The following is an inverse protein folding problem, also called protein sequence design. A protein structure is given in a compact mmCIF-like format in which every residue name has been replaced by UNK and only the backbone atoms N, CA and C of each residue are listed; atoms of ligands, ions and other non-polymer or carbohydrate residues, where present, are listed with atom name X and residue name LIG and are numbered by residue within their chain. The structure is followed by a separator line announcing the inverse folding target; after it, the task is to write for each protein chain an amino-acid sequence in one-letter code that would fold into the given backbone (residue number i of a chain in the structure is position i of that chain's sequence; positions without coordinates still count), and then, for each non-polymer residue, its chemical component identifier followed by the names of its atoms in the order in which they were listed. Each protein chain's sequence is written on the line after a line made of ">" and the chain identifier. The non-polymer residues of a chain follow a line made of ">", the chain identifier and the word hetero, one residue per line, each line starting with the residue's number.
data_IF_466752345135
#
_entry.id   IF_466752345135
#
_cell.length_a   1.000
_cell.length_b   1.000
_cell.length_c   1.000
_cell.angle_alpha   90.00
_cell.angle_beta   90.00
_cell.angle_gamma   90.00
#
_symmetry.space_group_name_H-M   'P 1'
#
loop_
_entity.id
_entity.type
_entity.pdbx_description
1 polymer ?
#
# COMPACT_ATOMS: atom_id res chain seq x y z
N UNK A 1 11.90 -3.20 31.69
CA UNK A 1 12.99 -2.21 32.20
C UNK A 1 14.27 -3.05 30.83
N UNK A 2 13.99 -2.79 29.95
CA UNK A 2 14.69 -3.72 28.97
C UNK A 2 15.84 -2.86 28.34
N UNK A 3 17.27 -3.87 28.24
CA UNK A 3 18.47 -3.25 28.40
C UNK A 3 18.98 -2.70 26.77
N UNK A 4 19.06 -1.41 26.57
CA UNK A 4 19.41 -1.38 25.25
C UNK A 4 20.40 -1.84 24.35
N UNK A 5 21.04 -2.84 24.18
CA UNK A 5 21.99 -3.44 23.53
C UNK A 5 22.62 -2.46 22.25
N UNK A 6 23.58 -1.94 22.20
CA UNK A 6 24.22 -1.19 21.46
C UNK A 6 24.79 -2.80 19.90
N UNK A 7 24.27 -2.25 19.11
CA UNK A 7 24.85 -2.59 17.72
C UNK A 7 24.99 -1.51 16.93
N UNK A 8 26.71 -1.09 16.72
CA UNK A 8 27.65 -0.38 15.47
C UNK A 8 27.20 -1.70 13.82
N UNK A 9 27.66 -1.30 12.97
CA UNK A 9 27.94 0.01 12.13
C UNK A 9 27.22 -0.44 10.80
N UNK A 10 26.88 0.31 9.86
CA UNK A 10 27.10 0.28 8.17
C UNK A 10 27.69 1.89 7.73
N UNK A 11 28.57 1.84 6.96
CA UNK A 11 30.17 2.84 6.18
C UNK A 11 29.90 3.81 5.63
N UNK A 12 28.62 4.71 6.07
CA UNK A 12 28.35 6.14 5.46
C UNK A 12 28.04 7.11 6.21
N UNK A 13 29.34 7.70 7.43
CA UNK A 13 29.62 9.04 7.46
C UNK A 13 28.40 9.84 8.44
N UNK A 14 27.08 9.40 8.63
CA UNK A 14 25.72 10.23 9.04
C UNK A 14 25.23 9.68 9.94
N UNK A 15 25.83 10.36 11.23
CA UNK A 15 24.71 9.63 12.54
C UNK A 15 23.46 10.24 12.27
N UNK A 16 22.85 9.10 12.04
CA UNK A 16 21.08 9.26 12.15
C UNK A 16 20.48 8.42 13.53
N UNK A 17 19.90 8.82 14.60
CA UNK A 17 19.82 7.94 15.78
C UNK A 17 18.62 6.62 15.15
N UNK A 18 19.25 5.44 15.20
CA UNK A 18 18.56 4.06 14.88
C UNK A 18 17.21 4.11 15.34
N UNK A 19 16.92 4.63 16.19
CA UNK A 19 15.22 4.58 17.05
C UNK A 19 14.38 5.78 16.12
N UNK A 20 15.03 6.59 15.34
CA UNK A 20 14.03 7.23 14.30
C UNK A 20 13.94 6.48 12.89
N UNK A 21 14.74 5.79 12.76
CA UNK A 21 14.80 4.49 11.91
C UNK A 21 14.21 3.24 12.40
N UNK A 22 13.70 2.97 13.16
CA UNK A 22 12.59 1.67 13.49
C UNK A 22 11.32 1.79 14.51
N UNK A 23 10.78 0.85 14.07
CA UNK A 23 9.15 0.71 14.09
C UNK A 23 8.75 -0.84 15.10
N UNK A 24 8.16 -1.06 15.72
CA UNK A 24 7.76 -2.28 16.24
C UNK A 24 6.53 -2.81 15.56
N UNK A 25 6.78 -3.99 15.08
CA UNK A 25 5.83 -4.51 14.19
C UNK A 25 5.83 -6.43 14.79
N UNK A 26 4.58 -6.73 15.39
CA UNK A 26 4.27 -7.98 15.64
C UNK A 26 5.69 -8.81 16.51
N UNK A 27 6.33 -7.54 17.46
CA UNK A 27 7.59 -8.09 18.46
C UNK A 27 8.62 -7.98 17.39
N UNK A 28 8.81 -7.59 16.05
CA UNK A 28 10.11 -7.04 15.56
C UNK A 28 10.36 -5.86 15.38
N UNK A 29 11.94 -5.45 15.60
CA UNK A 29 12.18 -4.13 15.23
C UNK A 29 12.40 -4.25 13.78
N UNK A 30 11.74 -3.29 12.79
CA UNK A 30 12.05 -3.33 11.63
C UNK A 30 12.52 -1.94 11.37
N UNK A 31 13.26 -1.38 10.56
CA UNK A 31 13.49 -0.23 9.49
C UNK A 31 12.22 0.35 9.31
N UNK A 32 12.44 1.69 9.73
CA UNK A 32 10.98 2.43 9.72
C UNK A 32 10.82 2.76 7.59
N UNK A 33 10.86 2.04 7.21
CA UNK A 33 10.49 2.19 5.64
C UNK A 33 8.58 2.98 5.52
N UNK A 34 8.73 3.98 4.83
CA UNK A 34 7.55 4.54 4.76
C UNK A 34 6.94 3.53 4.09
N UNK A 35 5.85 2.71 5.14
CA UNK A 35 4.41 2.13 4.86
C UNK A 35 3.10 2.31 4.49
N UNK A 36 2.93 2.18 2.92
CA UNK A 36 1.69 2.37 2.73
C UNK A 36 0.46 1.62 3.86
N UNK A 37 -0.32 2.45 4.42
CA UNK A 37 -1.17 1.61 4.56
C UNK A 37 -2.39 1.99 4.81
N UNK A 38 -3.25 0.70 4.45
CA UNK A 38 -5.01 0.83 3.78
C UNK A 38 -5.99 0.37 4.42
N UNK A 39 -6.71 0.88 4.75
CA UNK A 39 -8.06 -0.28 5.54
C UNK A 39 -9.21 -0.81 3.78
N UNK A 40 -9.12 -1.76 3.57
CA UNK A 40 -9.60 -2.43 2.69
C UNK A 40 -11.39 -3.21 3.25
N UNK A 41 -12.12 -3.30 2.45
CA UNK A 41 -13.65 -4.05 3.19
C UNK A 41 -14.08 -4.96 1.82
N UNK A 42 -13.41 -6.38 1.99
CA UNK A 42 -13.40 -7.38 0.68
C UNK A 42 -15.03 -7.75 0.47
N UNK A 43 -16.25 -7.19 1.58
CA UNK A 43 -17.35 -7.10 1.11
C UNK A 43 -18.16 -6.64 -0.07
N UNK A 44 -17.17 -4.93 -0.07
CA UNK A 44 -17.62 -4.24 -1.07
C UNK A 44 -17.23 -3.97 -2.86
N UNK A 45 -18.51 -5.59 -3.43
CA UNK A 45 -17.81 -6.01 -4.49
C UNK A 45 -18.63 -4.68 -5.78
N UNK A 46 -18.20 -4.84 -6.59
CA UNK A 46 -18.53 -4.24 -8.17
C UNK A 46 -19.32 -5.27 -9.24
N UNK A 47 -19.40 -4.64 -10.54
CA UNK A 47 -19.32 -5.22 -11.29
C UNK A 47 -17.41 -5.16 -12.38
N UNK A 48 -16.66 -5.98 -12.37
CA UNK A 48 -15.48 -6.08 -12.05
C UNK A 48 -14.69 -6.12 -10.77
N UNK A 49 -14.99 -6.11 -10.41
CA UNK A 49 -14.45 -7.03 -8.74
C UNK A 49 -14.24 -8.46 -8.80
N UNK A 50 -13.03 -8.28 -7.48
CA UNK A 50 -12.52 -10.06 -7.22
C UNK A 50 -13.70 -10.23 -6.62
N UNK A 51 -14.22 -11.48 -5.66
CA UNK A 51 -14.79 -12.02 -5.17
C UNK A 51 -14.68 -11.39 -3.83
N UNK A 52 -15.85 -11.58 -2.94
CA UNK A 52 -16.28 -10.92 -1.72
C UNK A 52 -15.38 -11.24 -0.42
N UNK A 53 -14.78 -12.57 -0.78
CA UNK A 53 -13.26 -12.65 -0.10
C UNK A 53 -11.81 -12.55 -0.85
N UNK A 54 -12.08 -11.53 -1.21
CA UNK A 54 -10.72 -11.19 -2.12
C UNK A 54 -10.65 -9.78 -2.56
N UNK A 55 -9.17 -9.78 -2.30
CA UNK A 55 -8.78 -8.44 -3.01
C UNK A 55 -7.49 -8.05 -3.91
N UNK A 56 -7.45 -7.36 -4.85
CA UNK A 56 -6.87 -7.23 -5.69
C UNK A 56 -5.68 -5.70 -6.16
N UNK A 57 -4.46 -5.97 -6.17
CA UNK A 57 -3.55 -4.60 -5.66
C UNK A 57 -3.97 -4.24 -7.09
N UNK A 58 -4.62 -2.71 -6.93
CA UNK A 58 -4.34 -2.21 -8.74
C UNK A 58 -3.17 -1.60 -9.55
N UNK A 59 -2.33 -2.95 -9.49
CA UNK A 59 -1.21 -2.87 -10.71
C UNK A 59 -1.26 -2.82 -11.94
N UNK A 60 -0.64 -2.19 -12.94
CA UNK A 60 -0.53 -1.65 -13.99
C UNK A 60 0.59 -2.53 -15.11
N UNK A 61 0.56 -2.71 -16.28
CA UNK A 61 1.48 -3.56 -17.18
C UNK A 61 2.85 -2.38 -17.41
N UNK A 62 3.04 -0.90 -17.26
CA UNK A 62 4.29 0.18 -17.14
C UNK A 62 4.53 0.38 -15.99
N UNK A 63 3.96 -0.15 -14.46
CA UNK A 63 4.89 -0.01 -13.25
C UNK A 63 5.72 -0.73 -13.23
N UNK A 64 6.61 -0.53 -12.36
CA UNK A 64 8.00 -1.21 -11.83
C UNK A 64 7.52 -1.50 -9.82
N UNK A 65 7.67 -3.20 -9.66
CA UNK A 65 7.37 -3.57 -8.51
C UNK A 65 8.25 -4.80 -8.27
N UNK A 66 8.96 -4.14 -6.94
CA UNK A 66 9.48 -5.00 -5.86
C UNK A 66 9.31 -4.91 -4.24
N UNK A 67 8.17 -5.20 -4.21
CA UNK A 67 7.30 -4.58 -3.06
C UNK A 67 6.65 -5.90 -2.20
N UNK A 68 6.64 -5.97 -0.86
CA UNK A 68 6.24 -7.07 0.05
C UNK A 68 4.92 -6.22 0.57
N UNK A 69 4.03 -7.20 0.94
CA UNK A 69 2.46 -7.07 1.35
C UNK A 69 2.12 -7.71 2.52
N UNK A 70 1.86 -6.85 3.64
CA UNK A 70 1.07 -8.08 5.01
C UNK A 70 -0.59 -7.66 4.21
N UNK A 71 -1.35 -8.72 4.08
CA UNK A 71 -2.30 -8.76 3.64
C UNK A 71 -3.91 -8.51 4.77
N UNK A 72 -2.92 -8.55 6.30
CA UNK A 72 -3.55 -8.23 7.37
C UNK A 72 -4.65 -9.62 8.31
N UNK A 73 -4.10 -10.83 7.87
CA UNK A 73 -4.74 -12.11 7.84
C UNK A 73 -3.77 -13.17 8.56
N UNK A 74 -2.64 -12.31 8.66
CA UNK A 74 -1.24 -13.16 8.76
C UNK A 74 -0.23 -14.11 7.72
N UNK A 75 -0.83 -13.60 6.32
CA UNK A 75 -0.21 -13.62 5.51
C UNK A 75 0.48 -12.54 4.59
N UNK A 76 1.91 -13.24 3.87
CA UNK A 76 2.59 -12.10 3.33
C UNK A 76 2.91 -12.43 1.86
N UNK A 77 3.03 -11.59 0.99
CA UNK A 77 3.78 -12.11 -0.33
C UNK A 77 4.80 -11.19 -0.54
N UNK A 78 5.68 -11.57 -1.49
CA UNK A 78 6.41 -10.53 -2.21
C UNK A 78 6.48 -10.32 -3.80
N UNK A 79 5.74 -9.06 -4.22
CA UNK A 79 5.24 -8.98 -5.52
C UNK A 79 6.37 -8.18 -6.36
N UNK A 80 6.86 -8.96 -7.44
CA UNK A 80 7.87 -8.34 -8.39
C UNK A 80 7.62 -7.92 -10.07
N UNK A 81 6.25 -8.51 -10.16
CA UNK A 81 5.54 -8.04 -11.79
C UNK A 81 4.24 -7.54 -11.59
N UNK A 82 3.76 -6.87 -12.38
CA UNK A 82 2.96 -6.04 -12.28
C UNK A 82 0.70 -7.21 -12.53
N UNK A 83 1.45 -8.56 -12.98
CA UNK A 83 0.66 -9.72 -13.32
C UNK A 83 1.05 -10.90 -12.75
N UNK A 84 1.89 -10.51 -11.61
CA UNK A 84 2.10 -11.94 -10.50
C UNK A 84 0.67 -12.08 -10.12
N UNK A 85 0.37 -13.81 -9.72
CA UNK A 85 -0.35 -14.12 -9.30
C UNK A 85 -1.26 -13.67 -8.25
N UNK A 86 0.01 -13.44 -7.21
CA UNK A 86 -0.49 -12.66 -5.59
C UNK A 86 -0.34 -11.19 -5.55
N UNK A 87 -0.52 -10.68 -6.55
CA UNK A 87 -1.07 -9.30 -6.65
C UNK A 87 -2.95 -9.59 -5.96
N UNK A 88 -3.82 -10.80 -6.24
CA UNK A 88 -4.86 -11.01 -5.92
C UNK A 88 -4.81 -12.51 -4.50
N UNK A 89 -5.17 -11.65 -3.37
CA UNK A 89 -5.35 -12.19 -2.12
C UNK A 89 -6.66 -12.77 -1.96
N UNK A 90 -6.76 -14.11 -1.69
CA UNK A 90 -7.66 -14.81 -0.95
C UNK A 90 -7.98 -15.32 0.66
N UNK A 91 -9.03 -14.17 1.42
CA UNK A 91 -9.31 -14.27 2.11
C UNK A 91 -9.75 -15.67 2.59
N UNK A 92 -9.50 -16.23 3.97
CA UNK A 92 -10.61 -17.14 4.57
C UNK A 92 -12.04 -16.96 4.45
N UNK A 93 -12.08 -15.77 5.25
CA UNK A 93 -13.76 -14.83 5.42
C UNK A 93 -13.60 -13.45 4.86
N UNK A 94 -14.94 -13.41 4.47
CA UNK A 94 -15.28 -12.02 4.00
C UNK A 94 -14.95 -11.14 5.24
N UNK A 95 -14.10 -9.66 5.13
CA UNK A 95 -14.22 -8.82 5.90
C UNK A 95 -13.40 -7.82 6.06
N UNK A 96 -12.92 -7.01 6.91
CA UNK A 96 -12.77 -5.44 6.87
C UNK A 96 -11.05 -6.37 6.99
N UNK A 97 -9.65 -5.67 6.46
CA UNK A 97 -8.46 -5.62 6.49
C UNK A 97 -7.68 -4.51 6.48
N UNK A 98 -6.40 -4.88 7.00
CA UNK A 98 -5.47 -3.77 6.69
C UNK A 98 -3.97 -4.08 6.06
N UNK A 99 -4.16 -4.01 5.07
CA UNK A 99 -3.09 -4.22 4.50
C UNK A 99 -1.69 -3.06 4.53
N UNK A 100 -0.61 -3.43 4.67
CA UNK A 100 0.30 -2.59 4.87
C UNK A 100 1.30 -3.31 3.79
N UNK A 101 1.84 -1.96 3.11
CA UNK A 101 3.25 -2.73 1.64
C UNK A 101 4.16 -1.58 2.19
N UNK A 102 5.67 -1.98 1.71
CA UNK A 102 6.94 -1.34 1.19
C UNK A 102 7.21 -1.82 0.48
N UNK A 103 8.43 -1.42 0.07
CA UNK A 103 9.06 -1.53 -1.13
C UNK A 103 8.90 -0.91 -2.25
N UNK A 104 9.40 -1.03 -3.12
CA UNK A 104 9.20 -0.32 -4.78
C UNK A 104 7.78 -0.75 -4.89
N UNK A 105 6.72 1.04 -5.15
CA UNK A 105 5.26 0.29 -5.11
C UNK A 105 5.83 1.74 -6.52
N UNK A 106 5.30 1.46 -7.39
CA UNK A 106 5.36 2.49 -8.66
C UNK A 106 4.36 2.35 -9.52
N UNK A 107 2.74 2.69 -9.52
CA UNK A 107 2.08 1.84 -10.20
C UNK A 107 0.25 1.96 -9.95
N UNK A 108 0.04 2.67 -8.87
CA UNK A 108 -1.14 2.18 -8.46
C UNK A 108 -2.53 2.79 -9.52
N UNK A 109 -3.20 2.27 -9.90
CA UNK A 109 -4.10 2.45 -10.99
C UNK A 109 -5.70 1.68 -10.85
N UNK A 110 -6.23 2.28 -10.25
CA UNK A 110 -8.26 1.57 -10.96
C UNK A 110 -8.59 2.28 -11.72
N UNK A 111 -8.72 3.26 -12.04
CA UNK A 111 -9.73 3.75 -13.52
C UNK A 111 -10.95 3.59 -13.74
N UNK A 112 -11.61 3.75 -12.38
CA UNK A 112 -12.85 2.97 -12.51
C UNK A 112 -13.31 1.43 -12.69
N UNK A 113 -12.17 0.72 -12.22
CA UNK A 113 -12.80 -0.73 -12.55
C UNK A 113 -12.14 -1.43 -11.21
N UNK A 114 -12.23 -2.64 -11.31
CA UNK A 114 -11.67 -3.65 -10.21
C UNK A 114 -12.23 -3.28 -8.88
N UNK A 115 -11.17 -4.11 -8.17
CA UNK A 115 -11.47 -3.41 -6.59
C UNK A 115 -11.71 -2.21 -5.87
N UNK A 116 -11.87 -1.11 -7.04
CA UNK A 116 -11.52 0.22 -6.35
C UNK A 116 -12.56 0.65 -5.25
N UNK A 117 -13.75 0.11 -5.04
CA UNK A 117 -14.84 0.14 -4.05
C UNK A 117 -14.48 -0.46 -2.15
N UNK A 118 -13.42 -1.75 -2.76
CA UNK A 118 -13.00 -2.11 -1.80
C UNK A 118 -12.12 -0.95 -1.15
N UNK A 119 -11.23 -0.48 -1.44
CA UNK A 119 -10.36 0.39 -0.72
C UNK A 119 -11.53 1.34 0.14
N UNK A 120 -11.20 1.32 1.44
CA UNK A 120 -12.14 2.08 2.43
C UNK A 120 -11.25 3.06 2.96
N UNK A 121 -9.64 2.98 3.37
CA UNK A 121 -9.22 3.86 4.10
C UNK A 121 -7.63 4.13 3.67
N UNK A 122 -7.26 5.13 2.95
CA UNK A 122 -5.84 4.98 3.21
C UNK A 122 -4.95 6.02 4.37
N UNK A 123 -4.44 5.38 5.65
CA UNK A 123 -4.13 5.45 6.45
C UNK A 123 -2.67 6.11 6.91
N UNK A 124 -2.12 5.73 5.98
CA UNK A 124 -0.82 6.48 5.28
C UNK A 124 0.01 6.00 3.41
N UNK A 125 0.56 6.93 3.20
CA UNK A 125 0.97 7.21 1.66
C UNK A 125 2.16 6.17 1.52
N UNK A 126 3.34 6.38 2.65
CA UNK A 126 4.24 5.34 2.72
C UNK A 126 5.28 6.16 1.80
N UNK A 127 5.75 5.00 1.03
CA UNK A 127 6.40 4.70 -0.25
C UNK A 127 6.04 4.45 -1.44
N UNK A 128 4.86 4.58 -1.48
CA UNK A 128 3.65 4.63 -2.48
C UNK A 128 3.79 5.70 -3.61
N UNK A 129 4.76 5.33 -4.81
CA UNK A 129 4.84 6.54 -5.66
C UNK A 129 3.63 6.02 -7.26
N UNK A 130 2.36 7.19 -7.00
CA UNK A 130 1.19 6.81 -7.88
C UNK A 130 1.99 7.22 -9.32
N UNK A 131 3.10 6.84 -9.71
CA UNK A 131 3.83 6.87 -10.60
C UNK A 131 3.32 8.16 -11.90
N UNK A 132 3.63 8.08 -12.84
CA UNK A 132 3.39 8.89 -14.26
C UNK A 132 1.70 8.67 -14.59
N UNK A 133 0.76 8.61 -13.64
CA UNK A 133 -0.73 8.29 -14.22
C UNK A 133 -1.28 9.39 -13.95
N UNK A 134 -2.74 9.19 -14.67
CA UNK A 134 -3.94 9.23 -14.57
C UNK A 134 -4.83 8.53 -13.57
N UNK A 135 -5.85 9.42 -13.08
CA UNK A 135 -6.46 8.42 -12.64
C UNK A 135 -6.35 6.99 -11.51
N UNK A 136 -5.62 7.15 -10.58
CA UNK A 136 -5.00 6.55 -9.19
C UNK A 136 -6.03 6.15 -8.59
N UNK A 137 -7.14 6.62 -8.29
CA UNK A 137 -8.26 6.49 -7.34
C UNK A 137 -9.53 6.65 -7.85
N UNK A 138 -9.13 6.64 -9.25
CA UNK A 138 -10.61 7.12 -9.57
C UNK A 138 -12.24 6.15 -9.54
N UNK A 139 -12.96 6.32 -9.07
CA UNK A 139 -14.23 5.85 -8.76
C UNK A 139 -13.87 4.78 -7.34
N UNK A 140 -12.80 5.31 -6.37
CA UNK A 140 -12.89 4.90 -4.87
C UNK A 140 -14.37 6.09 -4.03
N UNK A 141 -15.65 5.39 -4.45
CA UNK A 141 -16.55 6.05 -3.89
C UNK A 141 -16.22 5.76 -2.53
N UNK A 142 -15.44 5.03 -1.91
CA UNK A 142 -15.84 4.72 -0.15
C UNK A 142 -14.41 5.43 0.51
N UNK A 143 -13.69 5.42 -0.42
CA UNK A 143 -11.95 5.91 -0.06
C UNK A 143 -11.96 7.38 1.02
N UNK A 144 -11.67 7.13 2.13
CA UNK A 144 -11.72 8.14 3.20
C UNK A 144 -9.91 8.44 3.06
N UNK A 145 -9.40 9.55 3.46
CA UNK A 145 -8.10 9.37 3.37
C UNK A 145 -8.27 10.36 4.77
N UNK A 146 -7.36 9.45 5.52
CA UNK A 146 -6.90 9.81 7.29
C UNK A 146 -5.46 10.11 6.99
N UNK A 147 -4.75 9.70 5.98
CA UNK A 147 -3.05 9.83 5.74
C UNK A 147 -2.55 11.35 6.49
N UNK A 148 -1.67 11.57 7.46
CA UNK A 148 -0.89 12.78 7.60
C UNK A 148 0.02 13.14 7.25
N UNK A 149 0.77 11.95 6.22
CA UNK A 149 2.03 12.16 4.88
C UNK A 149 1.21 12.22 3.61
N UNK A 150 2.33 12.41 2.92
CA UNK A 150 1.89 13.31 1.76
C UNK A 150 2.13 11.48 0.64
N UNK A 151 1.50 11.28 -0.77
CA UNK A 151 2.12 10.46 -1.51
C UNK A 151 3.39 10.89 -2.09
N UNK A 152 4.29 10.09 -2.69
CA UNK A 152 5.60 10.30 -3.59
C UNK A 152 4.74 10.57 -5.06
N UNK A 153 4.86 11.93 -5.51
CA UNK A 153 4.80 12.19 -6.64
C UNK A 153 6.09 12.57 -7.72
N UNK A 154 6.36 11.21 -8.56
CA UNK A 154 7.27 11.05 -9.12
C UNK A 154 7.26 11.05 -10.58
N UNK A 155 7.76 11.95 -11.57
CA UNK A 155 8.11 11.62 -12.93
C UNK A 155 7.14 12.79 -13.81
N UNK A 156 6.20 13.04 -13.64
CA UNK A 156 5.31 14.04 -14.57
C UNK A 156 3.99 15.38 -13.74
N UNK A 157 3.89 16.03 -14.12
CA UNK A 157 2.89 17.29 -13.65
C UNK A 157 0.95 17.21 -13.87
N UNK A 158 0.65 15.86 -14.72
CA UNK A 158 -0.76 15.50 -14.72
C UNK A 158 -1.20 14.39 -13.85
N UNK A 159 -1.72 14.73 -12.85
CA UNK A 159 -2.31 13.97 -12.00
C UNK A 159 -4.28 14.18 -11.87
N UNK A 160 -4.30 14.59 -13.36
CA UNK A 160 -6.06 15.06 -13.77
C UNK A 160 -6.47 13.54 -13.37
N UNK A 161 -7.82 14.11 -12.91
CA UNK A 161 -9.47 12.94 -12.67
C UNK A 161 -8.78 12.12 -11.32
N UNK A 162 -7.26 12.17 -10.73
CA UNK A 162 -6.96 10.75 -9.80
C UNK A 162 -7.70 10.22 -8.68
N UNK A 163 -8.80 11.78 -7.83
CA UNK A 163 -9.38 11.56 -6.95
C UNK A 163 -10.68 11.47 -7.55
N UNK A 164 -10.79 11.63 -8.90
CA UNK A 164 -12.22 11.69 -9.12
C UNK A 164 -12.95 10.60 -8.58
N UNK A 165 -14.86 11.29 -8.19
CA UNK A 165 -15.36 10.09 -7.90
C UNK A 165 -15.15 9.45 -6.64
N UNK A 166 -14.56 9.87 -5.79
CA UNK A 166 -13.76 9.88 -4.38
C UNK A 166 -15.11 10.44 -3.37
N UNK A 167 -16.06 10.12 -3.10
CA UNK A 167 -17.27 10.53 -2.23
C UNK A 167 -17.63 10.47 -0.72
N UNK A 168 -16.51 9.86 0.03
CA UNK A 168 -16.53 9.74 1.20
C UNK A 168 -16.50 10.27 1.98
#
# INVERSE_FOLDING_TARGET
>A
MFTILNLMAISTGRLVNASDRLVEHQGRLVFKANYFIANIDTTKTSAGSTLNNQFRIPTYSTGSYAFQIYWGDGTEDEILSWDQAEITHTYAEAGVYQIIIYGEFNGWRFVNTGDRLKLITILRWGDLEMGSLDQNFYGCTNLDIQAIDTPILSGKSDYSFCFRGCTS
#
